data_IF_642876827129
#
_entry.id   IF_642876827129
#
_cell.length_a   1.000
_cell.length_b   1.000
_cell.length_c   1.000
_cell.angle_alpha   90.00
_cell.angle_beta   90.00
_cell.angle_gamma   90.00
#
_symmetry.space_group_name_H-M   'P 1'
#
loop_
_entity.id
_entity.type
_entity.pdbx_description
1 polymer ?
#
# COMPACT_ATOMS: atom_id res chain seq x y z
N UNK A 1 -1.82 -31.80 12.61
CA UNK A 1 -3.05 -32.75 12.77
C UNK A 1 -3.88 -32.33 13.67
N UNK A 2 -5.29 -31.48 13.36
CA UNK A 2 -6.42 -31.21 14.02
C UNK A 2 -7.06 -32.20 14.31
N UNK A 3 -7.53 -32.54 15.35
CA UNK A 3 -8.40 -33.22 15.90
C UNK A 3 -9.90 -33.23 15.09
N UNK A 4 -10.65 -34.38 15.04
CA UNK A 4 -12.19 -34.94 14.55
C UNK A 4 -13.22 -33.15 15.31
N UNK A 5 -13.57 -32.26 13.99
CA UNK A 5 -14.71 -31.31 14.23
C UNK A 5 -13.64 -30.14 13.94
N UNK A 6 -12.27 -29.90 13.64
CA UNK A 6 -11.65 -28.19 13.82
C UNK A 6 -11.47 -28.32 12.09
N UNK A 7 -12.25 -29.10 11.11
CA UNK A 7 -11.55 -28.52 9.41
C UNK A 7 -12.16 -27.65 9.42
N UNK A 8 -13.02 -26.77 9.88
CA UNK A 8 -13.82 -25.20 9.45
C UNK A 8 -12.48 -24.56 10.05
N UNK A 9 -12.07 -24.73 11.07
CA UNK A 9 -10.76 -23.67 11.91
C UNK A 9 -9.39 -23.95 10.68
N UNK A 10 -9.48 -24.81 10.64
CA UNK A 10 -8.04 -24.92 9.63
C UNK A 10 -8.46 -24.33 8.38
N UNK A 11 -9.84 -24.50 7.73
CA UNK A 11 -9.80 -23.41 6.81
C UNK A 11 -9.69 -22.03 6.61
N UNK A 12 -10.70 -21.95 7.69
CA UNK A 12 -10.57 -19.87 7.92
C UNK A 12 -9.09 -19.77 8.37
N UNK A 13 -8.41 -20.52 8.71
CA UNK A 13 -6.58 -19.81 8.90
C UNK A 13 -5.94 -20.16 7.75
N UNK A 14 -6.22 -20.95 6.82
CA UNK A 14 -5.81 -20.56 5.50
C UNK A 14 -6.68 -19.67 4.69
N UNK A 15 -7.52 -18.86 4.44
CA UNK A 15 -8.07 -17.97 4.25
C UNK A 15 -7.79 -16.76 4.85
N UNK A 16 -7.70 -16.66 5.95
CA UNK A 16 -6.98 -15.63 7.03
C UNK A 16 -5.54 -15.10 6.43
N UNK A 17 -4.74 -16.33 5.83
CA UNK A 17 -3.64 -16.34 5.36
C UNK A 17 -3.61 -15.61 4.23
N UNK A 18 -4.13 -16.37 3.16
CA UNK A 18 -4.40 -16.05 1.97
C UNK A 18 -4.73 -13.93 1.51
N UNK A 19 -5.30 -13.82 2.25
CA UNK A 19 -6.05 -13.02 2.89
C UNK A 19 -4.72 -11.45 3.12
N UNK A 20 -3.85 -12.33 4.04
CA UNK A 20 -3.07 -11.86 4.13
C UNK A 20 -1.47 -11.37 3.30
N UNK A 21 -1.15 -12.29 2.75
CA UNK A 21 -0.58 -12.46 1.28
C UNK A 21 -0.82 -11.65 0.34
N UNK A 22 -2.44 -11.46 0.04
CA UNK A 22 -2.77 -10.92 -1.20
C UNK A 22 -2.69 -9.60 -0.57
N UNK A 23 -2.85 -8.56 0.58
CA UNK A 23 -2.54 -7.24 0.51
C UNK A 23 -1.34 -6.76 0.53
N UNK A 24 -0.03 -7.93 0.83
CA UNK A 24 0.89 -7.65 0.84
C UNK A 24 1.20 -7.10 -0.95
N UNK A 25 0.77 -7.17 -1.95
CA UNK A 25 0.90 -7.44 -3.15
C UNK A 25 0.91 -5.68 -3.23
N UNK A 26 -0.65 -5.31 -3.51
CA UNK A 26 -0.60 -4.20 -3.68
C UNK A 26 0.17 -2.72 -2.94
N UNK A 27 0.28 -3.43 -1.52
CA UNK A 27 1.19 -2.24 -0.49
C UNK A 27 2.85 -2.48 -1.09
N UNK A 28 3.18 -3.27 -1.88
CA UNK A 28 4.95 -3.16 -2.27
C UNK A 28 4.90 -2.34 -4.22
N UNK A 29 3.53 -2.77 -4.41
CA UNK A 29 3.06 -2.23 -5.95
C UNK A 29 2.84 -0.36 -5.32
N UNK A 30 2.37 0.32 -3.93
CA UNK A 30 1.84 1.46 -4.31
C UNK A 30 3.72 1.86 -3.72
N UNK A 31 4.14 1.40 -2.64
CA UNK A 31 5.52 2.16 -2.06
C UNK A 31 6.47 2.09 -3.60
N UNK A 32 6.32 1.36 -4.74
CA UNK A 32 7.09 1.78 -5.96
C UNK A 32 6.77 2.51 -6.58
N UNK A 33 5.54 2.71 -7.22
CA UNK A 33 4.36 4.15 -7.10
C UNK A 33 5.16 5.47 -6.38
N UNK A 34 5.21 5.04 -5.34
CA UNK A 34 5.48 6.73 -4.68
C UNK A 34 6.67 7.05 -4.80
N UNK A 35 7.80 6.03 -5.16
CA UNK A 35 9.46 6.04 -5.07
C UNK A 35 9.57 6.59 -6.55
N UNK A 36 8.84 5.70 -7.46
CA UNK A 36 8.76 6.65 -9.12
C UNK A 36 7.69 7.94 -9.32
N UNK A 37 7.00 8.35 -8.54
CA UNK A 37 6.83 9.65 -8.39
C UNK A 37 7.34 10.42 -7.31
N UNK A 38 8.18 10.31 -6.50
CA UNK A 38 9.29 11.16 -6.50
C UNK A 38 10.34 10.93 -7.52
N UNK A 39 10.85 10.29 -7.79
CA UNK A 39 11.54 10.39 -8.85
C UNK A 39 11.75 11.22 -10.12
N UNK A 40 9.97 11.29 -10.28
CA UNK A 40 9.54 12.17 -11.93
C UNK A 40 9.59 13.28 -11.22
N UNK A 41 9.06 13.86 -9.87
CA UNK A 41 8.69 15.33 -9.61
C UNK A 41 10.65 15.89 -9.56
N UNK A 42 11.75 14.88 -9.56
CA UNK A 42 12.66 15.49 -9.37
C UNK A 42 13.28 15.76 -10.70
N UNK A 43 12.88 14.96 -11.37
CA UNK A 43 13.43 14.77 -13.13
C UNK A 43 12.90 15.66 -13.95
N UNK A 44 11.92 16.33 -13.58
CA UNK A 44 10.79 16.74 -14.72
C UNK A 44 10.86 17.97 -14.40
N UNK A 45 11.22 19.40 -15.00
CA UNK A 45 10.86 20.68 -15.10
C UNK A 45 9.46 21.00 -15.91
N UNK A 46 9.02 21.72 -15.24
CA UNK A 46 7.53 22.46 -15.92
C UNK A 46 7.83 24.27 -15.31
N UNK A 47 7.06 25.18 -15.80
CA UNK A 47 7.26 27.25 -15.52
C UNK A 47 8.56 27.65 -14.96
N UNK A 48 9.25 26.75 -15.15
CA UNK A 48 10.60 27.23 -14.96
C UNK A 48 11.28 26.22 -13.77
N UNK A 49 10.48 25.82 -12.95
CA UNK A 49 10.94 24.95 -12.27
C UNK A 49 10.89 23.53 -11.75
N UNK A 50 11.67 22.62 -10.78
CA UNK A 50 11.06 21.63 -10.82
C UNK A 50 9.92 21.34 -10.69
N UNK A 51 9.08 20.14 -10.96
CA UNK A 51 7.57 19.91 -10.72
C UNK A 51 7.25 20.04 -8.85
N UNK A 52 8.92 19.05 -8.12
CA UNK A 52 8.77 19.09 -6.77
C UNK A 52 8.63 20.17 -6.05
N UNK A 53 9.25 21.29 -6.50
CA UNK A 53 8.79 22.60 -5.83
C UNK A 53 7.48 23.57 -5.21
N UNK A 54 6.54 23.03 -6.27
CA UNK A 54 5.22 22.94 -6.37
C UNK A 54 4.42 22.36 -4.96
N UNK A 55 3.81 22.82 -4.17
CA UNK A 55 2.89 22.22 -2.97
C UNK A 55 2.25 21.64 -3.22
N UNK A 56 1.39 21.80 -4.72
CA UNK A 56 0.78 20.62 -5.11
C UNK A 56 0.84 19.46 -5.24
N UNK A 57 1.70 19.44 -6.70
CA UNK A 57 2.69 18.10 -6.54
C UNK A 57 3.24 17.35 -5.21
N UNK A 58 3.91 18.15 -4.09
CA UNK A 58 4.19 17.50 -3.04
C UNK A 58 3.09 17.22 -1.87
N UNK A 59 2.08 17.64 -1.97
CA UNK A 59 0.79 17.60 -1.23
C UNK A 59 0.02 16.23 -1.75
N UNK A 60 -0.11 16.12 -3.45
CA UNK A 60 -0.77 14.91 -3.70
C UNK A 60 -0.13 13.69 -3.55
N UNK A 61 1.21 13.72 -3.49
CA UNK A 61 1.80 12.74 -3.21
C UNK A 61 2.26 12.19 -1.58
N UNK A 62 2.34 13.11 -0.73
CA UNK A 62 2.07 13.04 0.83
C UNK A 62 0.55 12.95 0.64
N UNK A 63 -0.73 12.86 0.56
CA UNK A 63 -1.82 12.66 0.80
C UNK A 63 -2.13 11.39 0.36
N UNK A 64 -1.14 10.92 -0.90
CA UNK A 64 -1.54 9.30 -1.98
C UNK A 64 -0.73 8.36 -0.59
N UNK A 65 0.35 8.72 -0.11
CA UNK A 65 1.20 8.07 0.74
C UNK A 65 0.42 7.55 2.50
N UNK A 66 -0.12 8.47 2.67
CA UNK A 66 -1.24 8.86 3.73
C UNK A 66 -2.08 8.10 3.67
N UNK A 67 -2.87 8.13 2.80
CA UNK A 67 -3.99 7.05 2.68
C UNK A 67 -3.57 5.75 2.30
N UNK A 68 -2.98 5.49 1.76
CA UNK A 68 -2.15 4.09 1.23
C UNK A 68 -2.14 3.51 2.87
N UNK A 69 -1.10 4.31 4.14
CA UNK A 69 -0.78 3.87 5.09
C UNK A 69 -2.14 3.41 6.19
N UNK A 70 -3.14 4.48 5.65
CA UNK A 70 -4.42 4.03 6.46
C UNK A 70 -5.51 2.82 5.98
N UNK A 71 -5.27 2.55 4.47
CA UNK A 71 -5.91 1.43 4.34
C UNK A 71 -4.93 0.13 4.18
N UNK A 72 -3.62 -0.05 4.92
CA UNK A 72 -2.88 -1.10 5.35
C UNK A 72 -3.20 -1.37 6.82
N UNK A 73 -3.38 -0.09 7.42
CA UNK A 73 -4.02 -0.56 9.14
C UNK A 73 -5.10 -0.86 9.30
N UNK A 74 -6.30 -0.51 8.30
CA UNK A 74 -7.85 -0.80 7.97
C UNK A 74 -7.39 -2.54 7.65
N UNK A 75 -6.44 -3.11 6.46
CA UNK A 75 -6.73 -4.19 6.30
C UNK A 75 -5.72 -4.72 7.23
N UNK A 76 -4.90 -4.59 7.94
CA UNK A 76 -4.70 -5.47 9.15
C UNK A 76 -5.86 -5.45 10.29
N UNK A 77 -6.27 -4.52 10.02
CA UNK A 77 -7.10 -4.55 11.99
C UNK A 77 -8.49 -5.25 11.50
N UNK A 78 -8.50 -6.21 10.05
CA UNK A 78 -9.65 -6.68 9.61
C UNK A 78 -9.29 -7.64 10.00
N UNK A 79 -8.25 -8.45 10.51
CA UNK A 79 -7.93 -10.14 10.89
C UNK A 79 -7.98 -9.58 12.62
#
# INVERSE_FOLDING_TARGET
>A
MGGIGKGVYVLMTGLDYERLVLSGGPMGLMQAACDTAFQYAHHREAFGTQIGTFQDCAGVILYLAEKCTQVCLDAIQIL
#
